data_IF_071783996119
#
_entry.id   IF_071783996119
#
_cell.length_a   1.000
_cell.length_b   1.000
_cell.length_c   1.000
_cell.angle_alpha   90.00
_cell.angle_beta   90.00
_cell.angle_gamma   90.00
#
_symmetry.space_group_name_H-M   'P 1'
#
loop_
_entity.id
_entity.type
_entity.pdbx_description
1 polymer ?
#
# COMPACT_ATOMS: atom_id res chain seq x y z
N UNK A 1 -14.49 -2.13 15.54
CA UNK A 1 -13.83 -3.17 14.47
C UNK A 1 -12.86 -3.96 14.75
N UNK A 2 -11.99 -2.75 15.14
CA UNK A 2 -10.34 -3.43 15.39
C UNK A 2 -10.11 -4.09 16.57
N UNK A 3 -10.54 -3.39 17.73
CA UNK A 3 -10.61 -4.16 18.83
C UNK A 3 -10.84 -5.64 19.28
N UNK A 4 -11.90 -6.11 18.41
CA UNK A 4 -12.27 -7.28 18.33
C UNK A 4 -11.40 -8.25 17.53
N UNK A 5 -11.14 -7.94 16.42
CA UNK A 5 -9.90 -8.71 15.93
C UNK A 5 -8.72 -8.36 16.70
N UNK A 6 -8.09 -7.99 17.41
CA UNK A 6 -6.89 -7.57 18.20
C UNK A 6 -7.29 -8.71 19.30
N UNK A 7 -8.47 -8.67 19.91
CA UNK A 7 -8.66 -9.48 21.17
C UNK A 7 -8.64 -10.94 20.32
N UNK A 8 -9.30 -11.40 19.68
CA UNK A 8 -9.22 -12.40 18.48
C UNK A 8 -8.05 -13.08 18.28
N UNK A 9 -6.95 -12.39 17.37
CA UNK A 9 -5.72 -12.81 17.36
C UNK A 9 -4.81 -13.08 18.69
N UNK A 10 -4.93 -12.16 19.52
CA UNK A 10 -4.34 -12.29 21.21
C UNK A 10 -4.70 -13.56 21.50
N UNK A 11 -5.96 -14.01 21.51
CA UNK A 11 -6.22 -15.28 22.27
C UNK A 11 -6.40 -16.41 21.49
N UNK A 12 -5.79 -16.35 20.22
CA UNK A 12 -5.41 -18.06 19.02
C UNK A 12 -4.02 -17.67 19.03
N UNK A 13 -3.28 -16.84 19.01
CA UNK A 13 -1.74 -16.80 18.93
C UNK A 13 -0.98 -16.39 19.81
N UNK A 14 0.23 -16.79 19.82
CA UNK A 14 1.18 -16.07 20.79
C UNK A 14 2.69 -16.19 20.30
N UNK A 15 3.86 -14.99 20.39
CA UNK A 15 4.73 -15.24 19.77
C UNK A 15 5.08 -14.48 18.47
N UNK A 16 5.89 -15.13 18.07
CA UNK A 16 5.86 -15.06 16.00
C UNK A 16 4.22 -15.35 15.07
N UNK A 17 3.59 -16.41 16.11
CA UNK A 17 2.87 -16.50 14.76
C UNK A 17 1.75 -15.27 15.14
N UNK A 18 1.36 -14.76 16.49
CA UNK A 18 0.71 -13.08 16.58
C UNK A 18 1.40 -12.33 15.65
N UNK A 19 2.75 -12.14 15.62
CA UNK A 19 3.31 -10.97 14.63
C UNK A 19 2.75 -11.06 13.57
N UNK A 20 3.27 -12.22 12.53
CA UNK A 20 2.39 -13.02 11.49
C UNK A 20 1.01 -12.22 11.12
N UNK A 21 0.52 -13.34 12.16
CA UNK A 21 -0.95 -12.77 11.79
C UNK A 21 -1.64 -11.23 11.71
N UNK A 22 -0.66 -10.37 12.77
CA UNK A 22 -1.40 -9.01 12.73
C UNK A 22 -0.57 -8.54 11.38
N UNK A 23 0.20 -8.76 11.09
CA UNK A 23 0.76 -8.40 9.66
C UNK A 23 0.34 -8.85 8.31
N UNK A 24 -0.46 -9.80 8.74
CA UNK A 24 -1.27 -10.40 7.19
C UNK A 24 -2.62 -9.40 7.46
N UNK A 25 -3.21 -9.74 8.45
CA UNK A 25 -4.48 -8.89 8.66
C UNK A 25 -4.28 -7.72 8.32
N UNK A 26 -3.17 -6.19 8.97
CA UNK A 26 -2.76 -5.27 8.64
C UNK A 26 -3.18 -5.14 7.29
N UNK A 27 -1.88 -5.89 6.57
CA UNK A 27 -1.70 -5.50 5.19
C UNK A 27 -3.43 -5.86 4.32
N UNK A 28 -4.34 -7.36 4.91
CA UNK A 28 -5.42 -7.12 4.24
C UNK A 28 -6.23 -6.29 3.91
N UNK A 29 -6.27 -5.22 5.24
CA UNK A 29 -7.33 -4.55 5.67
C UNK A 29 -6.92 -3.07 4.99
N UNK A 30 -5.26 -2.72 4.52
CA UNK A 30 -4.72 -1.89 4.06
C UNK A 30 -4.68 -2.42 2.32
N UNK A 31 -4.81 -3.57 1.42
CA UNK A 31 -5.59 -3.81 0.30
C UNK A 31 -6.59 -3.53 0.21
N UNK A 32 -7.62 -4.01 1.31
CA UNK A 32 -8.66 -3.76 0.70
C UNK A 32 -9.46 -2.37 0.82
N UNK A 33 -8.77 -1.46 1.64
CA UNK A 33 -9.46 0.14 1.42
C UNK A 33 -8.38 0.52 0.49
N UNK A 34 -7.43 0.45 -0.11
CA UNK A 34 -6.75 0.86 -1.24
C UNK A 34 -7.44 0.70 -2.51
N UNK A 35 -8.01 -0.57 -2.56
CA UNK A 35 -8.71 -0.99 -3.49
C UNK A 35 -9.32 -0.54 -3.48
N UNK A 36 -10.41 -0.07 -2.52
CA UNK A 36 -12.08 0.95 -2.24
C UNK A 36 -11.55 2.06 -3.01
N UNK A 37 -10.55 2.69 -2.57
CA UNK A 37 -10.17 4.24 -2.82
C UNK A 37 -9.84 4.06 -3.98
N UNK A 38 -9.05 3.27 -4.70
CA UNK A 38 -8.81 3.28 -6.19
C UNK A 38 -10.00 3.34 -6.87
N UNK A 39 -10.66 2.13 -6.60
CA UNK A 39 -11.87 2.47 -7.53
C UNK A 39 -13.15 3.17 -7.36
N UNK A 40 -13.59 3.76 -6.42
CA UNK A 40 -14.07 4.93 -6.30
C UNK A 40 -13.64 6.36 -6.84
N UNK A 41 -11.91 6.62 -6.54
CA UNK A 41 -11.22 7.63 -6.99
C UNK A 41 -11.57 7.49 -8.65
N UNK A 42 -11.02 6.18 -9.59
CA UNK A 42 -11.20 6.27 -10.70
C UNK A 42 -12.70 6.26 -11.30
N UNK A 43 -13.62 6.03 -10.52
CA UNK A 43 -15.10 6.44 -11.05
C UNK A 43 -15.23 7.68 -10.93
N UNK A 44 -14.96 8.73 -9.61
CA UNK A 44 -14.86 9.75 -9.89
C UNK A 44 -14.45 10.02 -10.75
N UNK A 45 -12.92 10.23 -11.18
CA UNK A 45 -12.08 10.98 -12.03
C UNK A 45 -12.04 10.56 -13.46
N UNK A 46 -13.03 9.48 -13.63
CA UNK A 46 -13.73 9.60 -15.07
C UNK A 46 -14.71 10.45 -15.16
N UNK A 47 -15.90 10.36 -14.36
CA UNK A 47 -17.12 11.19 -14.05
C UNK A 47 -16.67 13.04 -15.00
N UNK A 48 -15.58 13.09 -13.82
CA UNK A 48 -15.13 14.48 -13.83
C UNK A 48 -14.18 14.65 -14.71
N UNK A 49 -13.63 14.30 -15.55
CA UNK A 49 -12.71 14.38 -16.90
C UNK A 49 -11.59 14.68 -16.14
N UNK A 50 -10.82 14.27 -14.83
CA UNK A 50 -9.61 15.05 -13.88
C UNK A 50 -8.80 13.67 -14.04
N UNK A 51 -7.95 14.15 -15.19
CA UNK A 51 -6.75 13.41 -14.42
C UNK A 51 -6.04 13.29 -13.22
N UNK A 52 -5.87 14.20 -12.78
CA UNK A 52 -5.50 14.32 -11.18
C UNK A 52 -6.12 12.97 -10.48
N UNK A 53 -7.48 13.18 -10.43
CA UNK A 53 -7.94 12.39 -9.69
C UNK A 53 -7.98 10.64 -9.59
N UNK A 54 -7.70 10.79 -11.32
CA UNK A 54 -7.35 9.44 -11.91
C UNK A 54 -5.89 9.25 -12.06
N UNK A 55 -4.96 9.90 -11.86
CA UNK A 55 -3.60 9.83 -11.67
C UNK A 55 -3.31 9.42 -9.59
N UNK A 56 -4.17 9.92 -8.90
CA UNK A 56 -4.44 9.30 -7.57
C UNK A 56 -4.78 8.13 -7.37
N UNK A 57 -5.87 7.78 -8.05
CA UNK A 57 -6.09 6.20 -8.19
C UNK A 57 -5.26 5.45 -8.41
N UNK A 58 -4.16 5.61 -9.15
CA UNK A 58 -3.10 4.89 -9.43
C UNK A 58 -2.04 4.55 -8.13
N UNK A 59 -1.82 5.76 -7.60
CA UNK A 59 -1.36 5.82 -6.23
C UNK A 59 -1.82 4.87 -5.04
N UNK A 60 -3.41 4.74 -5.08
CA UNK A 60 -3.65 3.55 -3.80
C UNK A 60 -3.59 2.48 -4.28
N UNK A 61 -3.81 2.11 -5.82
CA UNK A 61 -3.48 0.77 -6.03
C UNK A 61 -1.93 0.07 -6.56
N UNK A 62 -1.03 1.34 -6.28
CA UNK A 62 0.63 1.13 -5.88
C UNK A 62 0.62 0.96 -4.49
N UNK A 63 -0.47 1.44 -3.86
CA UNK A 63 -0.20 1.03 -2.09
C UNK A 63 -0.46 -0.34 -1.49
N UNK A 64 -1.31 -0.80 -2.41
CA UNK A 64 -2.20 -2.07 -2.79
C UNK A 64 -1.07 -3.55 -2.92
N UNK A 65 -0.41 -2.72 -4.06
CA UNK A 65 0.41 -3.52 -4.44
C UNK A 65 1.73 -3.83 -3.05
N UNK A 66 2.11 -2.84 -2.45
CA UNK A 66 3.21 -2.47 -1.66
C UNK A 66 2.76 -3.67 -0.31
N UNK A 67 1.60 -3.25 0.04
CA UNK A 67 0.79 -4.43 1.28
C UNK A 67 0.73 -5.67 0.54
N UNK A 68 0.85 -6.12 -0.22
CA UNK A 68 0.96 -7.21 -0.92
C UNK A 68 2.46 -8.09 -1.03
N UNK A 69 3.06 -7.33 -1.40
CA UNK A 69 4.59 -6.80 -0.83
C UNK A 69 4.98 -7.56 0.64
N UNK A 70 4.41 -7.06 1.52
CA UNK A 70 4.36 -6.53 3.29
C UNK A 70 3.87 -8.62 3.44
N UNK A 71 2.55 -8.73 3.06
CA UNK A 71 2.16 -10.00 3.58
C UNK A 71 2.77 -11.00 2.97
N UNK A 72 3.48 -11.07 1.67
CA UNK A 72 4.36 -12.07 1.15
C UNK A 72 5.34 -12.33 2.26
N UNK A 73 6.41 -10.97 1.83
CA UNK A 73 7.37 -10.66 3.17
C UNK A 73 7.35 -11.58 4.39
N UNK A 74 6.16 -10.59 4.94
CA UNK A 74 5.68 -11.19 6.62
C UNK A 74 5.84 -13.17 6.48
N UNK A 75 4.82 -13.87 5.50
CA UNK A 75 5.05 -14.88 4.86
C UNK A 75 6.12 -15.97 5.25
N UNK A 76 6.94 -15.63 4.32
CA UNK A 76 8.10 -15.93 3.87
C UNK A 76 8.84 -15.87 4.88
N UNK A 77 9.57 -14.92 5.77
CA UNK A 77 10.32 -14.36 6.62
C UNK A 77 10.13 -15.67 7.62
N UNK A 78 9.06 -15.76 7.90
CA UNK A 78 8.56 -16.80 9.19
C UNK A 78 8.78 -18.45 8.15
N UNK A 79 8.76 -18.73 7.28
CA UNK A 79 9.38 -20.05 7.13
C UNK A 79 10.39 -20.83 7.67
N UNK A 80 10.11 -21.75 8.37
CA UNK A 80 11.16 -22.55 8.53
C UNK A 80 12.21 -22.83 8.00
N UNK A 81 13.50 -23.26 8.90
CA UNK A 81 15.06 -23.52 7.59
C UNK A 81 14.41 -24.81 7.13
N UNK A 82 14.78 -24.53 5.38
CA UNK A 82 14.72 -25.75 4.85
C UNK A 82 16.38 -25.94 3.86
N UNK A 83 16.56 -27.46 3.42
CA UNK A 83 18.03 -27.92 2.89
C UNK A 83 18.68 -26.96 2.36
N UNK A 84 17.83 -26.00 1.77
CA UNK A 84 18.14 -24.87 0.48
C UNK A 84 18.50 -23.96 1.53
N UNK A 85 18.38 -23.28 2.74
CA UNK A 85 18.21 -22.03 3.23
C UNK A 85 18.36 -22.48 4.97
N UNK A 86 19.46 -23.28 5.34
CA UNK A 86 19.69 -24.08 6.51
C UNK A 86 19.62 -22.68 7.76
N UNK A 87 19.89 -21.35 7.31
CA UNK A 87 19.38 -20.46 8.60
C UNK A 87 18.40 -19.83 8.36
N UNK A 88 17.79 -20.06 7.53
CA UNK A 88 15.63 -19.48 7.31
C UNK A 88 16.04 -19.27 6.56
N UNK A 89 14.39 -18.54 6.78
CA UNK A 89 14.05 -17.01 5.74
C UNK A 89 13.96 -15.58 6.37
N UNK A 90 14.40 -15.45 7.53
CA UNK A 90 13.79 -14.52 8.15
C UNK A 90 14.78 -13.08 7.72
N UNK A 91 15.80 -13.51 6.85
CA UNK A 91 16.12 -11.94 6.16
C UNK A 91 15.40 -11.40 4.78
N UNK A 92 14.33 -12.12 4.67
CA UNK A 92 13.66 -11.89 3.12
C UNK A 92 12.47 -10.66 4.04
N UNK A 93 12.34 -10.74 5.30
CA UNK A 93 11.60 -9.08 5.51
C UNK A 93 12.44 -8.25 5.22
N UNK A 94 13.48 -7.96 5.89
CA UNK A 94 14.57 -6.67 4.93
C UNK A 94 14.66 -6.43 3.93
N UNK A 95 14.87 -7.71 2.64
CA UNK A 95 14.47 -7.58 1.55
C UNK A 95 13.15 -6.82 0.84
N UNK A 96 12.22 -7.67 2.02
CA UNK A 96 11.28 -6.96 1.36
C UNK A 96 10.86 -5.55 1.89
N UNK A 97 11.38 -5.20 2.79
CA UNK A 97 10.63 -3.81 3.71
C UNK A 97 11.97 -3.33 2.37
N UNK A 98 13.07 -3.14 1.76
CA UNK A 98 13.87 -2.49 0.90
C UNK A 98 13.21 -2.30 0.28
N UNK A 99 12.41 -3.51 -0.83
CA UNK A 99 11.95 -2.98 -1.92
C UNK A 99 10.65 -1.90 -1.71
N UNK A 100 9.76 -2.08 -0.48
CA UNK A 100 8.80 -1.48 -0.07
C UNK A 100 9.16 0.32 0.06
N UNK A 101 10.64 0.26 0.60
CA UNK A 101 10.72 1.55 0.92
C UNK A 101 11.41 1.99 -0.74
N UNK A 102 11.61 1.68 -1.69
CA UNK A 102 12.69 1.77 -2.86
C UNK A 102 11.16 2.65 -4.01
N UNK A 103 10.03 1.24 -3.82
CA UNK A 103 8.96 1.70 -4.64
C UNK A 103 8.35 3.14 -3.71
N UNK A 104 8.13 3.61 -2.15
CA UNK A 104 7.82 4.57 -1.85
C UNK A 104 8.51 5.72 -2.42
N UNK A 105 9.99 5.64 -2.00
CA UNK A 105 11.19 6.63 -2.71
C UNK A 105 10.64 7.33 -4.11
N UNK A 106 10.58 5.80 -5.04
CA UNK A 106 10.35 6.40 -6.40
C UNK A 106 9.33 7.41 -6.85
N UNK A 107 7.91 7.10 -6.04
CA UNK A 107 6.82 7.66 -6.63
C UNK A 107 6.73 8.96 -5.41
N UNK A 108 7.51 8.89 -4.47
CA UNK A 108 7.78 10.44 -3.85
C UNK A 108 9.20 11.39 -5.00
N UNK A 109 9.73 10.62 -5.24
CA UNK A 109 10.61 11.35 -6.29
C UNK A 109 9.54 11.93 -7.75
N UNK A 110 8.66 11.35 -8.15
CA UNK A 110 7.77 11.67 -8.95
C UNK A 110 6.59 12.47 -8.67
N UNK A 111 6.45 12.62 -7.40
CA UNK A 111 5.24 13.40 -7.21
C UNK A 111 6.00 14.67 -6.89
N UNK A 112 7.37 14.86 -6.26
CA UNK A 112 8.15 16.07 -6.72
C UNK A 112 8.54 16.53 -7.63
N UNK A 113 9.05 15.58 -8.74
CA UNK A 113 9.36 16.28 -10.22
C UNK A 113 7.91 16.58 -10.66
N UNK A 114 6.89 16.10 -10.43
CA UNK A 114 5.75 16.76 -10.79
C UNK A 114 5.65 17.75 -10.25
N UNK A 115 5.33 18.14 -8.89
CA UNK A 115 4.75 19.44 -8.67
C UNK A 115 6.02 20.53 -8.99
N UNK A 116 7.01 20.09 -8.84
CA UNK A 116 8.42 21.17 -9.59
C UNK A 116 7.90 22.06 -11.10
N UNK A 117 7.67 20.63 -12.13
CA UNK A 117 7.04 21.04 -13.26
C UNK A 117 5.91 21.95 -13.57
N UNK A 118 4.61 21.50 -12.38
CA UNK A 118 3.82 21.92 -12.56
C UNK A 118 3.45 23.64 -11.88
N UNK A 119 4.78 24.21 -10.54
CA UNK A 119 5.25 25.14 -10.86
C UNK A 119 5.67 26.12 -11.72
N UNK A 120 6.47 25.32 -12.58
CA UNK A 120 7.46 26.10 -13.39
C UNK A 120 6.70 26.28 -14.77
N UNK A 121 5.63 25.10 -15.02
CA UNK A 121 4.25 24.77 -16.10
C UNK A 121 3.06 25.32 -15.65
N UNK A 122 2.89 26.16 -15.20
CA UNK A 122 0.85 26.15 -14.84
C UNK A 122 0.18 25.73 -15.71
N UNK A 123 -0.33 24.60 -15.55
CA UNK A 123 -1.61 24.10 -16.53
C UNK A 123 -2.75 25.47 -15.86
N UNK A 124 -3.13 25.58 -16.57
CA UNK A 124 -4.75 26.24 -16.61
C UNK A 124 -5.69 25.05 -15.75
N UNK A 125 -5.99 25.34 -14.33
CA UNK A 125 -6.96 24.56 -13.93
C UNK A 125 -8.36 25.14 -14.44
N UNK A 126 -8.96 24.51 -15.44
CA UNK A 126 -10.18 24.77 -15.42
C UNK A 126 -11.35 23.90 -14.31
N UNK A 127 -11.70 24.87 -13.15
CA UNK A 127 -12.99 24.98 -12.44
C UNK A 127 -14.29 24.69 -13.37
N UNK A 128 -14.37 23.82 -13.22
CA UNK A 128 -16.34 23.43 -13.58
C UNK A 128 -16.57 23.37 -11.99
N UNK A 129 -17.60 24.20 -12.07
CA UNK A 129 -18.17 24.65 -10.90
C UNK A 129 -18.96 23.63 -10.24
N UNK A 130 -19.42 22.20 -10.76
CA UNK A 130 -19.97 21.26 -10.70
C UNK A 130 -19.30 20.66 -9.51
N UNK A 131 -18.20 20.69 -9.31
CA UNK A 131 -17.14 20.43 -7.71
C UNK A 131 -17.25 21.14 -6.40
N UNK A 132 -17.91 22.07 -6.28
CA UNK A 132 -17.76 22.91 -5.36
C UNK A 132 -19.21 22.41 -4.59
N UNK A 133 -19.93 21.35 -4.40
CA UNK A 133 -20.93 21.04 -3.90
C UNK A 133 -20.66 19.80 -2.97
#
# INVERSE_FOLDING_TARGET
>A
MSKLLINFIKKRYTGNQAREAYGILSGAVGIFCNIMLCVAKFIVGSFSNSVAITADAVNNLSDAASNVVTIAGTKLSNKASDKEHPFGHGRIEYISALVIAFLIFLMGFELGKSSVLKIITPEDVKFSPIYII
#
